data_IF_781892148728
#
_entry.id   IF_781892148728
#
_cell.length_a   1.000
_cell.length_b   1.000
_cell.length_c   1.000
_cell.angle_alpha   90.00
_cell.angle_beta   90.00
_cell.angle_gamma   90.00
#
_symmetry.space_group_name_H-M   'P 1'
#
loop_
_entity.id
_entity.type
_entity.pdbx_description
1 polymer ?
#
# COMPACT_ATOMS: atom_id res chain seq x y z
N UNK A 1 9.53 -27.49 38.05
CA UNK A 1 9.22 -27.63 36.84
C UNK A 1 7.31 -27.17 37.21
N UNK A 2 6.90 -26.24 37.46
CA UNK A 2 5.66 -25.53 37.37
C UNK A 2 4.80 -26.12 36.61
N UNK A 3 4.09 -26.56 36.64
CA UNK A 3 2.85 -27.07 35.87
C UNK A 3 2.23 -26.47 34.80
N UNK A 4 2.39 -27.16 33.91
CA UNK A 4 1.73 -26.36 32.38
C UNK A 4 0.31 -26.82 32.29
N UNK A 5 -1.01 -26.68 33.40
CA UNK A 5 -2.26 -26.92 33.21
C UNK A 5 -2.96 -25.60 33.18
N UNK A 6 -2.47 -24.76 32.52
CA UNK A 6 -3.80 -23.99 31.68
C UNK A 6 -4.23 -23.68 30.57
N UNK A 7 -5.38 -23.31 30.47
CA UNK A 7 -5.52 -23.42 29.00
C UNK A 7 -4.90 -22.22 27.71
N UNK A 8 -4.02 -23.15 27.45
CA UNK A 8 -3.02 -22.51 26.78
C UNK A 8 -3.38 -22.40 24.98
N UNK A 9 -3.55 -21.29 24.61
CA UNK A 9 -3.85 -21.00 22.81
C UNK A 9 -3.59 -21.95 22.26
N UNK A 10 -4.58 -22.42 21.79
CA UNK A 10 -4.16 -23.76 20.14
C UNK A 10 -4.51 -22.93 18.82
N UNK A 11 -3.75 -23.76 18.09
CA UNK A 11 -3.69 -23.54 16.61
C UNK A 11 -5.17 -23.44 16.18
N UNK A 12 -6.27 -24.46 16.63
CA UNK A 12 -7.32 -24.09 15.79
C UNK A 12 -7.95 -23.24 16.38
N UNK A 13 -8.27 -22.59 17.56
CA UNK A 13 -8.78 -21.14 17.95
C UNK A 13 -8.00 -20.09 17.04
N UNK A 14 -7.02 -20.20 16.57
CA UNK A 14 -6.36 -19.14 15.90
C UNK A 14 -7.35 -18.99 14.40
N UNK A 15 -7.43 -20.31 14.35
CA UNK A 15 -7.83 -20.94 12.48
C UNK A 15 -9.24 -20.74 12.66
N UNK A 16 -10.16 -20.67 13.54
CA UNK A 16 -11.28 -20.06 14.05
C UNK A 16 -11.52 -18.96 14.00
N UNK A 17 -10.84 -18.19 14.89
CA UNK A 17 -10.47 -16.86 14.71
C UNK A 17 -10.91 -16.11 13.19
N UNK A 18 -9.78 -16.77 12.45
CA UNK A 18 -9.62 -16.03 11.02
C UNK A 18 -10.75 -16.10 10.28
N UNK A 19 -11.39 -17.78 10.37
CA UNK A 19 -12.22 -18.13 9.87
C UNK A 19 -13.71 -16.96 9.62
N UNK A 20 -13.98 -16.51 11.01
CA UNK A 20 -15.13 -15.69 11.29
C UNK A 20 -14.71 -14.18 10.38
N UNK A 21 -13.26 -13.69 10.80
CA UNK A 21 -13.24 -12.34 11.03
C UNK A 21 -13.13 -12.40 9.35
N UNK A 22 -12.77 -13.23 8.39
CA UNK A 22 -12.83 -13.36 7.21
C UNK A 22 -14.14 -13.40 6.12
N UNK A 23 -14.98 -14.66 7.06
CA UNK A 23 -16.40 -14.75 6.36
C UNK A 23 -17.25 -13.48 7.11
N UNK A 24 -16.95 -13.17 8.80
CA UNK A 24 -17.95 -11.95 8.66
C UNK A 24 -19.20 -12.54 9.74
N UNK A 25 -18.85 -14.12 9.79
CA UNK A 25 -20.33 -14.81 10.29
C UNK A 25 -19.55 -16.26 10.59
N UNK A 26 -20.26 -16.60 12.45
CA UNK A 26 -19.74 -17.67 12.72
C UNK A 26 -20.14 -18.94 12.25
N UNK A 27 -21.68 -18.94 11.35
CA UNK A 27 -22.04 -19.96 10.58
C UNK A 27 -21.14 -20.18 9.55
N UNK A 28 -20.68 -19.05 8.67
CA UNK A 28 -19.84 -19.48 7.42
C UNK A 28 -18.38 -20.06 7.77
N UNK A 29 -18.32 -18.91 9.17
CA UNK A 29 -16.66 -19.63 9.50
C UNK A 29 -16.59 -21.03 10.16
N UNK A 30 -17.40 -21.84 10.27
CA UNK A 30 -17.39 -22.97 11.08
C UNK A 30 -17.58 -24.01 9.57
N UNK A 31 -18.62 -23.32 8.68
CA UNK A 31 -18.19 -24.30 7.29
C UNK A 31 -17.40 -24.06 6.61
N UNK A 32 -16.55 -23.01 6.70
CA UNK A 32 -14.52 -22.83 6.00
C UNK A 32 -13.99 -23.53 6.90
N UNK A 33 -14.34 -23.90 8.30
CA UNK A 33 -13.44 -24.58 9.16
C UNK A 33 -13.50 -25.97 9.57
N UNK A 34 -14.88 -26.65 9.15
CA UNK A 34 -15.23 -27.84 8.59
C UNK A 34 -15.22 -28.68 10.30
N UNK A 35 -16.04 -27.38 10.46
CA UNK A 35 -16.50 -27.98 12.02
C UNK A 35 -18.08 -27.64 12.67
N UNK A 36 -18.64 -27.49 13.43
CA UNK A 36 -19.89 -27.13 13.82
C UNK A 36 -20.05 -26.19 14.65
N UNK A 37 -20.97 -24.98 14.54
CA UNK A 37 -20.76 -24.06 14.72
C UNK A 37 -21.04 -23.63 16.36
N UNK A 38 -21.42 -24.30 17.20
CA UNK A 38 -21.32 -24.41 19.06
C UNK A 38 -19.72 -24.92 18.90
N UNK A 39 -18.86 -25.66 18.02
CA UNK A 39 -17.92 -26.10 18.34
C UNK A 39 -16.66 -24.72 18.43
N UNK A 40 -16.83 -24.36 17.50
CA UNK A 40 -16.65 -23.22 16.78
C UNK A 40 -16.77 -21.90 17.94
N UNK A 41 -17.90 -21.69 18.15
CA UNK A 41 -18.13 -20.39 19.08
C UNK A 41 -17.56 -20.71 20.41
N UNK A 42 -17.68 -22.27 21.13
CA UNK A 42 -16.65 -22.63 22.66
C UNK A 42 -15.80 -22.28 21.98
N UNK A 43 -14.98 -22.56 21.06
CA UNK A 43 -13.41 -22.27 21.13
C UNK A 43 -13.21 -20.57 21.43
N UNK A 44 -13.80 -19.96 20.32
CA UNK A 44 -13.92 -18.80 20.29
C UNK A 44 -13.66 -18.29 21.98
N UNK A 45 -15.15 -18.29 22.61
CA UNK A 45 -14.92 -18.19 23.84
C UNK A 45 -13.66 -18.58 24.52
N UNK A 46 -13.10 -19.62 24.63
CA UNK A 46 -12.11 -19.80 25.29
C UNK A 46 -10.87 -18.91 24.94
N UNK A 47 -10.72 -18.99 23.68
CA UNK A 47 -10.16 -17.86 22.97
C UNK A 47 -9.65 -16.34 23.84
N UNK A 48 -11.12 -15.75 23.67
CA UNK A 48 -11.21 -14.84 24.50
C UNK A 48 -11.02 -14.62 26.23
N UNK A 49 -11.46 -15.81 26.82
CA UNK A 49 -11.47 -15.86 28.63
C UNK A 49 -10.05 -15.78 28.55
N UNK A 50 -9.11 -16.46 27.68
CA UNK A 50 -7.37 -16.62 27.88
C UNK A 50 -6.91 -15.51 27.33
N UNK A 51 -7.23 -14.19 26.35
CA UNK A 51 -7.01 -13.15 26.04
C UNK A 51 -7.42 -12.34 26.97
N UNK A 52 -8.42 -12.48 27.66
CA UNK A 52 -9.02 -11.44 28.87
C UNK A 52 -9.68 -10.16 27.90
N UNK A 53 -9.54 -10.44 26.93
CA UNK A 53 -10.85 -9.43 25.86
C UNK A 53 -11.95 -9.86 24.57
N UNK A 54 -12.68 -9.43 24.63
CA UNK A 54 -13.60 -9.86 23.15
C UNK A 54 -13.38 -9.47 22.40
N UNK A 55 -13.06 -10.41 21.16
CA UNK A 55 -12.49 -10.34 19.70
C UNK A 55 -13.52 -10.10 18.88
N UNK A 56 -14.49 -10.53 18.78
CA UNK A 56 -15.64 -9.97 18.21
C UNK A 56 -17.31 -9.28 18.86
N UNK A 57 -17.64 -8.88 18.10
CA UNK A 57 -19.04 -8.29 18.39
C UNK A 57 -20.09 -8.57 17.82
N UNK A 58 -21.67 -9.06 18.06
CA UNK A 58 -22.43 -9.35 17.27
C UNK A 58 -23.45 -7.90 16.98
N UNK A 59 -23.60 -7.83 15.88
CA UNK A 59 -24.19 -6.30 15.70
C UNK A 59 -25.30 -7.14 14.48
N UNK A 60 -26.59 -6.18 14.20
CA UNK A 60 -27.64 -6.32 13.80
C UNK A 60 -27.42 -6.99 12.10
N UNK A 61 -26.15 -6.78 11.25
CA UNK A 61 -25.55 -6.52 9.94
C UNK A 61 -24.36 -7.54 10.07
N UNK A 62 -24.33 -8.47 11.20
CA UNK A 62 -23.21 -9.72 11.23
C UNK A 62 -22.32 -9.47 12.38
N UNK A 63 -21.50 -10.16 11.86
CA UNK A 63 -20.44 -10.47 13.03
C UNK A 63 -19.33 -9.34 12.86
N UNK A 64 -18.60 -8.58 14.04
CA UNK A 64 -17.69 -7.43 13.50
C UNK A 64 -16.56 -7.64 14.48
N UNK A 65 -15.09 -7.47 14.04
CA UNK A 65 -13.89 -7.34 15.13
C UNK A 65 -14.31 -6.05 16.28
N UNK A 66 -13.76 -6.76 17.48
CA UNK A 66 -13.99 -5.38 18.36
C UNK A 66 -12.73 -4.66 18.00
N UNK A 67 -11.96 -3.76 18.73
CA UNK A 67 -10.31 -3.15 19.40
C UNK A 67 -9.61 -4.21 19.33
N UNK A 68 -10.09 -5.18 20.33
CA UNK A 68 -9.19 -6.56 20.30
C UNK A 68 -9.09 -7.40 19.27
N UNK A 69 -10.21 -7.55 18.53
CA UNK A 69 -10.09 -8.80 17.67
C UNK A 69 -9.07 -7.69 16.23
N UNK A 70 -9.31 -6.49 16.44
CA UNK A 70 -8.81 -5.96 15.17
C UNK A 70 -6.73 -6.40 15.46
N UNK A 71 -6.56 -5.87 17.11
CA UNK A 71 -5.59 -5.66 17.35
C UNK A 71 -4.97 -7.22 17.29
N UNK A 72 -5.65 -8.52 17.27
CA UNK A 72 -5.39 -9.77 17.51
C UNK A 72 -4.88 -10.28 15.96
N UNK A 73 -5.99 -9.80 14.89
CA UNK A 73 -6.17 -10.11 13.44
C UNK A 73 -4.77 -10.11 13.21
N UNK A 74 -4.10 -9.55 13.17
CA UNK A 74 -2.35 -9.47 12.57
C UNK A 74 -1.85 -10.71 13.06
N UNK A 75 -1.66 -10.39 14.27
CA UNK A 75 -1.27 -11.80 15.04
C UNK A 75 -1.57 -13.08 14.74
N UNK A 76 -2.93 -13.30 14.82
CA UNK A 76 -3.26 -14.20 13.91
C UNK A 76 -2.51 -14.98 12.93
N UNK A 77 -2.65 -14.47 11.93
CA UNK A 77 -2.06 -14.29 10.63
C UNK A 77 -0.59 -15.03 10.83
N UNK A 78 -0.13 -13.83 11.40
CA UNK A 78 1.63 -14.49 11.96
C UNK A 78 1.72 -15.74 12.51
N UNK A 79 1.21 -16.38 13.21
CA UNK A 79 0.97 -17.51 14.03
C UNK A 79 0.93 -18.77 12.86
N UNK A 80 -0.37 -18.48 12.15
CA UNK A 80 -0.64 -19.28 11.04
C UNK A 80 0.31 -19.94 10.27
N UNK A 81 0.92 -18.76 9.65
CA UNK A 81 1.69 -18.48 8.45
C UNK A 81 2.88 -18.81 9.11
N UNK A 82 3.75 -18.72 10.35
CA UNK A 82 5.01 -19.52 10.84
C UNK A 82 4.69 -20.76 11.20
N UNK A 83 3.63 -21.35 11.17
CA UNK A 83 3.26 -22.92 11.40
C UNK A 83 3.48 -23.71 9.96
N UNK A 84 2.59 -23.15 9.07
CA UNK A 84 2.46 -23.38 7.54
C UNK A 84 4.12 -23.35 6.86
N UNK A 85 4.97 -21.95 7.04
CA UNK A 85 6.44 -22.22 7.11
C UNK A 85 7.24 -23.25 7.53
N UNK A 86 7.19 -24.08 9.18
CA UNK A 86 7.68 -24.91 10.20
C UNK A 86 7.22 -26.06 9.43
N UNK A 87 5.68 -26.25 8.97
CA UNK A 87 5.77 -27.50 8.38
C UNK A 87 6.38 -27.91 6.93
N UNK A 88 6.35 -26.65 6.60
CA UNK A 88 6.92 -26.38 4.97
C UNK A 88 8.32 -27.61 5.00
N UNK A 89 9.11 -26.91 5.51
CA UNK A 89 10.55 -26.98 6.57
C UNK A 89 11.20 -28.48 6.58
N UNK A 90 9.91 -29.16 7.34
CA UNK A 90 10.25 -30.46 7.72
C UNK A 90 9.27 -31.80 7.09
N UNK A 91 8.37 -31.09 5.45
CA UNK A 91 7.85 -31.84 4.62
C UNK A 91 9.52 -32.30 3.72
N UNK A 92 9.92 -33.50 4.41
CA UNK A 92 11.25 -33.64 3.38
C UNK A 92 10.75 -34.60 2.33
N UNK A 93 10.59 -33.57 0.80
CA UNK A 93 10.97 -34.22 -0.26
C UNK A 93 11.44 -32.68 -1.22
N UNK A 94 12.03 -32.54 -1.92
CA UNK A 94 12.84 -31.47 -2.43
C UNK A 94 12.15 -30.16 -2.95
N UNK A 95 11.04 -29.95 -2.66
CA UNK A 95 10.41 -28.93 -2.95
C UNK A 95 11.00 -27.62 -2.06
N UNK A 96 12.25 -27.47 -2.27
CA UNK A 96 12.62 -25.76 -1.21
C UNK A 96 11.39 -24.92 -1.78
N UNK A 97 10.15 -24.64 -0.08
CA UNK A 97 9.80 -23.81 -0.09
C UNK A 97 10.38 -22.72 -0.66
N UNK A 98 10.34 -21.83 -1.95
CA UNK A 98 10.16 -21.09 -2.16
C UNK A 98 9.70 -19.66 -1.08
N UNK A 99 10.39 -18.85 -0.29
CA UNK A 99 10.25 -17.89 0.32
C UNK A 99 9.45 -16.85 -0.85
N UNK A 100 8.29 -16.05 0.09
CA UNK A 100 7.05 -15.56 -0.61
C UNK A 100 7.69 -13.98 -0.38
N UNK A 101 7.45 -13.11 -0.76
CA UNK A 101 7.36 -12.19 -0.41
C UNK A 101 6.19 -11.30 -1.12
N UNK A 102 5.51 -10.55 -0.70
CA UNK A 102 4.50 -9.58 -0.90
C UNK A 102 4.52 -8.18 -1.02
N UNK A 103 4.67 -7.59 -2.17
CA UNK A 103 4.90 -6.16 -1.81
C UNK A 103 3.49 -5.30 -2.41
N UNK A 104 2.94 -4.29 -1.96
CA UNK A 104 2.06 -3.34 -1.82
C UNK A 104 2.70 -1.98 -2.61
N UNK A 105 1.94 -2.08 -4.03
CA UNK A 105 2.43 -1.15 -4.58
C UNK A 105 1.29 -0.20 -5.15
N UNK A 106 1.83 1.19 -4.14
CA UNK A 106 0.48 2.36 -4.34
C UNK A 106 0.37 2.68 -6.09
N UNK A 107 -0.78 2.82 -6.57
CA UNK A 107 -1.15 3.15 -7.87
C UNK A 107 -0.81 4.48 -8.18
N UNK A 108 -0.81 5.33 -7.57
CA UNK A 108 0.08 6.81 -7.98
C UNK A 108 1.67 6.75 -7.93
N UNK A 109 2.37 5.26 -7.70
CA UNK A 109 4.10 5.24 -7.94
C UNK A 109 4.70 5.46 -8.79
N UNK A 110 5.54 5.81 -9.77
CA UNK A 110 5.75 5.89 -10.83
C UNK A 110 6.51 4.75 -10.95
N UNK A 111 6.07 3.62 -11.87
CA UNK A 111 6.86 2.73 -11.90
C UNK A 111 8.00 2.65 -12.15
N UNK A 112 8.41 3.52 -13.54
CA UNK A 112 9.83 3.97 -14.51
C UNK A 112 10.74 4.09 -13.17
N UNK A 113 10.53 4.37 -11.90
CA UNK A 113 11.43 4.74 -10.96
C UNK A 113 11.82 3.36 -9.95
N UNK A 114 10.74 2.70 -9.81
CA UNK A 114 10.87 1.62 -9.40
C UNK A 114 11.06 0.35 -9.95
N UNK A 115 10.64 -0.02 -11.14
CA UNK A 115 10.73 -1.57 -11.47
C UNK A 115 12.01 -1.98 -11.93
N UNK A 116 12.95 -0.37 -11.81
CA UNK A 116 14.75 -1.53 -12.51
C UNK A 116 15.00 -1.69 -11.07
N UNK A 117 14.85 -1.77 -9.48
CA UNK A 117 14.96 -2.42 -8.98
C UNK A 117 14.22 -3.06 -8.28
N UNK A 118 13.05 -3.43 -8.75
CA UNK A 118 12.31 -4.60 -8.23
C UNK A 118 13.21 -5.59 -9.31
N UNK A 119 13.41 -5.53 -10.42
CA UNK A 119 13.90 -6.58 -11.47
C UNK A 119 15.21 -6.64 -11.20
N UNK A 120 16.11 -6.00 -10.46
CA UNK A 120 17.26 -6.41 -9.72
C UNK A 120 17.17 -7.32 -8.96
N UNK A 121 16.14 -7.12 -7.51
CA UNK A 121 15.76 -7.88 -6.58
C UNK A 121 14.79 -9.54 -7.12
N UNK A 122 14.42 -9.31 -8.45
CA UNK A 122 13.66 -10.22 -8.69
C UNK A 122 14.92 -11.45 -9.31
N UNK A 123 16.21 -10.70 -10.08
CA UNK A 123 17.36 -12.03 -10.10
C UNK A 123 18.31 -11.96 -9.23
N UNK A 124 18.62 -11.22 -8.35
CA UNK A 124 19.28 -11.62 -7.12
C UNK A 124 18.73 -12.32 -6.38
N UNK A 125 17.32 -13.04 -6.36
CA UNK A 125 17.04 -14.04 -5.33
C UNK A 125 15.77 -14.65 -6.43
N UNK A 126 16.14 -15.32 -6.64
CA UNK A 126 15.67 -16.28 -7.98
C UNK A 126 14.90 -17.46 -7.15
N UNK A 127 15.05 -17.79 -5.91
CA UNK A 127 14.10 -18.86 -5.49
C UNK A 127 13.15 -18.25 -4.80
N UNK A 128 12.90 -16.81 -4.72
CA UNK A 128 11.59 -16.20 -4.01
C UNK A 128 10.37 -15.99 -4.96
N UNK A 129 9.50 -16.10 -4.31
CA UNK A 129 8.27 -16.01 -5.26
C UNK A 129 7.23 -14.86 -4.60
N UNK A 130 7.62 -13.62 -6.15
CA UNK A 130 7.67 -12.64 -5.44
C UNK A 130 6.33 -12.17 -6.54
N UNK A 131 5.37 -11.54 -4.78
CA UNK A 131 4.04 -11.27 -5.26
C UNK A 131 4.03 -9.62 -5.03
N UNK A 132 3.36 -8.55 -6.33
CA UNK A 132 3.26 -7.46 -6.46
C UNK A 132 1.46 -6.97 -6.14
N UNK A 133 1.00 -6.43 -5.40
CA UNK A 133 -0.62 -6.07 -5.47
C UNK A 133 -0.64 -4.49 -5.55
N UNK A 134 -1.15 -4.29 -6.47
CA UNK A 134 -1.29 -2.75 -6.64
C UNK A 134 -2.94 -2.23 -6.20
N UNK A 135 -3.12 -0.96 -5.52
CA UNK A 135 -3.76 -0.44 -4.75
C UNK A 135 -4.10 0.89 -4.53
N UNK A 136 -5.17 1.70 -4.09
CA UNK A 136 -5.11 2.90 -3.28
C UNK A 136 -4.19 2.79 -2.03
N UNK A 137 -4.06 3.75 -0.89
CA UNK A 137 -3.13 4.29 0.02
C UNK A 137 -4.16 3.17 1.33
N UNK A 138 -5.27 3.27 1.41
CA UNK A 138 -5.92 2.80 2.41
C UNK A 138 -6.12 1.29 2.68
N UNK A 139 -6.73 0.62 1.44
CA UNK A 139 -6.39 -0.72 1.12
C UNK A 139 -5.14 -1.42 1.04
N UNK A 140 -4.25 -1.11 0.65
CA UNK A 140 -2.61 -1.54 0.66
C UNK A 140 -2.74 -1.34 2.68
N UNK A 141 -2.71 -0.18 3.37
CA UNK A 141 -2.26 -0.33 4.62
C UNK A 141 -3.09 -1.17 5.43
N UNK A 142 -4.22 -1.34 5.07
CA UNK A 142 -5.30 -2.81 5.66
C UNK A 142 -4.97 -3.92 5.29
N UNK A 143 -4.46 -3.89 4.27
CA UNK A 143 -3.19 -5.17 3.98
C UNK A 143 -2.15 -5.64 4.67
N UNK A 144 -1.29 -4.31 4.72
CA UNK A 144 0.23 -4.86 5.45
C UNK A 144 -0.31 -4.81 6.94
N UNK A 145 -1.57 -3.91 7.47
CA UNK A 145 -1.64 -4.01 8.91
C UNK A 145 -2.65 -5.85 9.27
N UNK A 146 -3.00 -6.19 8.08
CA UNK A 146 -3.77 -7.63 8.32
C UNK A 146 -2.55 -8.69 8.07
N UNK A 147 -1.42 -8.22 7.99
CA UNK A 147 0.20 -9.43 7.48
C UNK A 147 -0.95 -9.88 6.16
N UNK A 148 -1.15 -9.33 5.36
CA UNK A 148 -1.64 -9.95 4.20
C UNK A 148 -0.02 -9.70 3.16
N UNK A 149 0.44 -8.21 3.10
CA UNK A 149 1.52 -7.63 2.46
C UNK A 149 2.83 -7.37 3.82
N UNK A 150 4.08 -7.82 3.01
CA UNK A 150 5.17 -8.14 3.96
C UNK A 150 5.70 -6.45 3.76
N UNK A 151 5.49 -5.73 3.09
CA UNK A 151 5.78 -4.34 2.66
C UNK A 151 4.91 -3.90 1.65
N UNK A 152 5.16 -1.99 1.81
CA UNK A 152 4.66 -1.10 0.68
C UNK A 152 5.83 -0.73 0.15
N UNK A 153 5.41 0.07 -1.40
CA UNK A 153 6.34 1.52 -1.44
C UNK A 153 4.97 2.33 -1.83
N UNK A 154 5.12 3.40 -1.33
CA UNK A 154 3.86 4.47 -1.24
C UNK A 154 4.41 5.36 -0.72
N UNK A 155 3.14 6.68 -0.77
CA UNK A 155 3.68 7.66 -0.37
C UNK A 155 3.60 7.60 1.10
N UNK A 156 4.80 8.25 1.64
CA UNK A 156 4.92 8.11 3.28
C UNK A 156 4.63 9.25 3.55
N UNK A 157 3.76 9.02 5.16
CA UNK A 157 2.82 10.05 6.00
C UNK A 157 3.42 10.09 7.19
N UNK A 158 3.89 11.38 7.73
CA UNK A 158 4.56 11.63 9.27
C UNK A 158 3.90 11.00 10.11
N UNK A 159 3.87 10.17 11.20
CA UNK A 159 3.47 10.21 12.20
C UNK A 159 2.41 8.91 12.50
N UNK A 160 2.90 7.66 11.09
CA UNK A 160 2.19 6.09 11.62
C UNK A 160 3.04 5.30 12.51
N UNK A 161 2.63 5.20 14.08
CA UNK A 161 3.44 4.73 14.96
C UNK A 161 3.61 3.31 14.81
N UNK A 162 3.20 2.46 13.94
CA UNK A 162 3.67 1.05 13.68
C UNK A 162 4.10 0.50 12.60
N UNK A 163 4.92 1.27 12.00
CA UNK A 163 5.95 0.80 10.93
C UNK A 163 7.07 1.93 11.02
N UNK A 164 7.75 1.21 10.12
CA UNK A 164 8.88 1.83 9.76
C UNK A 164 8.98 2.30 8.28
N UNK A 165 10.02 3.26 8.02
CA UNK A 165 9.70 3.85 6.72
C UNK A 165 11.44 4.24 5.57
N UNK A 166 11.42 3.86 5.00
CA UNK A 166 12.77 4.31 4.26
C UNK A 166 12.00 5.24 2.63
N UNK A 167 12.94 6.62 2.88
CA UNK A 167 12.43 7.32 1.75
C UNK A 167 13.11 7.19 0.47
N UNK A 168 12.61 7.15 -0.17
CA UNK A 168 13.06 6.69 -1.70
C UNK A 168 13.50 7.89 -2.51
N UNK A 169 12.60 8.78 -2.54
CA UNK A 169 12.62 10.18 -3.64
C UNK A 169 11.21 10.89 -3.02
N UNK A 170 11.89 12.48 -3.37
CA UNK A 170 10.85 13.26 -3.20
C UNK A 170 10.47 13.61 -4.52
N UNK A 171 8.64 13.99 -4.39
CA UNK A 171 8.23 14.01 -5.71
C UNK A 171 7.52 15.49 -5.86
N UNK A 172 7.80 16.08 -6.69
CA UNK A 172 7.21 17.83 -6.43
C UNK A 172 5.88 17.31 -7.23
N UNK A 173 4.50 18.44 -7.58
CA UNK A 173 3.58 18.32 -7.75
C UNK A 173 4.21 19.48 -8.94
N UNK A 174 4.00 18.95 -10.44
CA UNK A 174 3.81 19.89 -11.49
C UNK A 174 2.65 19.87 -12.50
N UNK A 175 2.77 20.98 -13.43
CA UNK A 175 1.99 21.29 -14.48
C UNK A 175 2.85 20.41 -15.74
N UNK A 176 1.72 19.50 -16.39
CA UNK A 176 2.37 18.55 -17.55
C UNK A 176 1.83 19.61 -18.32
N UNK A 177 2.44 19.73 -19.34
CA UNK A 177 1.91 20.77 -20.73
C UNK A 177 2.58 19.99 -21.98
N UNK A 178 1.97 20.18 -23.20
CA UNK A 178 2.52 19.65 -24.55
C UNK A 178 4.06 20.22 -24.48
N UNK A 179 4.80 19.71 -24.92
CA UNK A 179 6.22 20.09 -25.26
C UNK A 179 5.96 21.27 -26.40
N UNK A 180 5.10 20.98 -26.99
CA UNK A 180 5.06 22.18 -28.03
C UNK A 180 4.38 23.42 -27.81
N UNK A 181 3.57 23.68 -26.88
CA UNK A 181 3.13 25.23 -25.95
C UNK A 181 4.31 25.56 -26.13
N UNK A 182 3.44 27.33 -26.46
CA UNK A 182 4.70 28.22 -26.09
C UNK A 182 4.65 28.81 -24.70
N UNK A 183 3.76 27.86 -23.66
CA UNK A 183 4.15 28.30 -22.45
C UNK A 183 4.90 27.07 -21.67
N UNK A 184 5.22 26.06 -22.36
CA UNK A 184 5.79 25.07 -22.02
C UNK A 184 7.54 25.69 -21.87
N UNK A 185 8.03 26.49 -22.54
CA UNK A 185 9.03 27.11 -22.40
C UNK A 185 9.23 27.62 -21.31
N UNK A 186 8.52 28.48 -20.41
CA UNK A 186 8.30 29.32 -18.90
C UNK A 186 9.06 28.18 -18.03
N UNK A 187 9.87 28.07 -16.98
CA UNK A 187 10.24 27.29 -15.95
C UNK A 187 9.20 27.34 -14.86
N UNK A 188 8.48 28.56 -14.97
CA UNK A 188 7.65 28.58 -13.34
C UNK A 188 5.68 29.45 -14.42
N UNK A 189 4.95 28.76 -14.69
CA UNK A 189 3.66 29.40 -14.41
C UNK A 189 3.04 30.44 -13.55
N UNK A 190 2.60 31.55 -13.85
CA UNK A 190 2.16 31.76 -12.97
C UNK A 190 0.43 31.32 -12.91
N UNK A 191 -0.37 31.24 -11.40
CA UNK A 191 -1.33 30.38 -11.65
C UNK A 191 -2.49 31.48 -12.10
N UNK A 192 -2.58 32.24 -12.66
CA UNK A 192 -3.62 33.16 -13.34
C UNK A 192 -3.54 32.60 -15.05
N UNK A 193 -2.63 32.14 -15.43
CA UNK A 193 -2.39 31.62 -16.58
C UNK A 193 -3.32 29.88 -17.26
N UNK A 194 -3.90 29.91 -15.60
CA UNK A 194 -4.51 28.68 -16.01
C UNK A 194 -6.25 29.02 -15.88
N UNK A 195 -6.83 30.01 -15.96
CA UNK A 195 -7.68 30.58 -15.83
C UNK A 195 -8.01 30.03 -17.31
N UNK A 196 -9.61 29.68 -17.56
CA UNK A 196 -10.24 29.06 -18.82
C UNK A 196 -8.84 28.26 -19.15
N UNK A 197 -8.09 27.23 -19.05
CA UNK A 197 -7.02 27.15 -19.33
C UNK A 197 -7.74 25.51 -19.88
N UNK A 198 -7.70 24.76 -21.06
CA UNK A 198 -7.84 23.17 -20.35
C UNK A 198 -6.96 22.53 -19.59
N UNK A 199 -7.93 21.95 -18.35
CA UNK A 199 -7.47 20.76 -17.88
C UNK A 199 -8.20 19.57 -17.97
N UNK A 200 -6.92 18.55 -17.77
CA UNK A 200 -7.31 16.89 -17.54
C UNK A 200 -6.94 16.90 -16.30
N UNK A 201 -7.87 16.19 -15.27
CA UNK A 201 -8.19 16.12 -13.93
C UNK A 201 -7.71 14.71 -13.44
N UNK A 202 -6.61 14.27 -13.08
CA UNK A 202 -6.30 12.86 -12.15
C UNK A 202 -7.64 12.84 -10.79
N UNK A 203 -8.34 12.06 -11.16
CA UNK A 203 -9.27 11.67 -10.17
C UNK A 203 -8.44 11.09 -8.58
N UNK A 204 -7.92 9.84 -8.70
CA UNK A 204 -6.91 9.56 -7.88
C UNK A 204 -5.77 9.77 -7.34
N UNK A 205 -5.45 11.37 -7.73
CA UNK A 205 -4.41 11.79 -7.26
C UNK A 205 -5.04 12.26 -5.69
N UNK A 206 -3.76 11.77 -4.98
CA UNK A 206 -3.33 12.71 -3.28
C UNK A 206 -3.58 14.34 -3.14
N UNK A 207 -3.19 14.43 -3.81
CA UNK A 207 -3.18 16.19 -4.10
C UNK A 207 -4.69 17.05 -4.92
N UNK A 208 -5.30 16.21 -5.00
CA UNK A 208 -6.81 17.23 -5.86
C UNK A 208 -7.21 17.83 -4.82
N UNK A 209 -7.59 17.33 -4.06
CA UNK A 209 -8.31 18.13 -3.12
C UNK A 209 -6.76 19.54 -2.46
N UNK A 210 -6.07 19.20 -2.49
CA UNK A 210 -5.14 20.46 -2.14
C UNK A 210 -5.15 21.13 -3.02
N UNK A 211 -4.99 20.67 -4.65
CA UNK A 211 -4.66 21.71 -5.74
C UNK A 211 -6.06 22.37 -6.20
N UNK A 212 -7.12 21.72 -6.00
CA UNK A 212 -8.47 22.45 -5.99
C UNK A 212 -8.16 23.38 -5.12
N UNK A 213 -8.52 23.33 -3.57
CA UNK A 213 -8.04 24.87 -2.68
C UNK A 213 -7.27 25.46 -2.72
N UNK A 214 -5.68 25.21 -4.05
CA UNK A 214 -5.38 26.68 -4.60
C UNK A 214 -5.79 27.27 -5.11
N UNK A 215 -6.45 26.76 -6.47
CA UNK A 215 -6.99 27.15 -7.23
C UNK A 215 -8.32 27.94 -6.53
N UNK A 216 -9.50 27.72 -6.03
CA UNK A 216 -10.60 27.94 -5.07
C UNK A 216 -10.00 29.19 -4.65
N UNK A 217 -8.94 29.12 -3.67
CA UNK A 217 -8.47 30.42 -3.05
C UNK A 217 -8.05 31.78 -4.17
N UNK A 218 -7.44 31.52 -5.00
CA UNK A 218 -7.00 32.89 -5.84
C UNK A 218 -8.18 32.41 -6.57
N UNK A 219 -9.24 32.30 -7.13
CA UNK A 219 -10.44 32.23 -7.75
C UNK A 219 -10.05 31.93 -9.36
N UNK A 220 -9.19 31.02 -9.15
CA UNK A 220 -8.81 30.69 -11.03
C UNK A 220 -9.44 29.52 -11.26
N UNK A 221 -10.10 29.04 -12.16
CA UNK A 221 -11.30 28.55 -12.77
C UNK A 221 -10.28 27.82 -13.92
N UNK A 222 -9.86 26.83 -14.14
CA UNK A 222 -9.49 26.09 -15.23
C UNK A 222 -10.46 25.45 -15.92
N UNK A 223 -10.71 25.58 -17.51
CA UNK A 223 -12.06 24.33 -18.06
C UNK A 223 -11.54 23.46 -18.11
N UNK A 224 -12.29 22.14 -17.09
CA UNK A 224 -12.07 20.68 -17.05
C UNK A 224 -12.57 20.10 -18.52
N UNK A 225 -11.64 19.65 -19.19
CA UNK A 225 -12.00 19.13 -20.53
C UNK A 225 -11.94 17.24 -20.34
N UNK A 226 -11.13 16.83 -19.06
CA UNK A 226 -11.86 15.33 -19.09
C UNK A 226 -11.32 15.30 -17.59
N UNK A 227 -11.89 13.99 -17.14
CA UNK A 227 -11.59 13.17 -15.96
C UNK A 227 -10.82 12.08 -15.60
N UNK A 228 -10.15 11.31 -15.27
CA UNK A 228 -9.38 10.22 -15.75
C UNK A 228 -8.91 9.77 -14.45
N UNK A 229 -8.61 8.13 -14.16
CA UNK A 229 -8.12 7.54 -13.18
C UNK A 229 -6.21 7.15 -13.50
N UNK A 230 -6.18 7.46 -14.11
CA UNK A 230 -5.02 6.56 -15.76
C UNK A 230 -4.15 7.80 -15.77
N UNK A 231 -2.80 7.79 -15.33
CA UNK A 231 -1.88 8.81 -15.51
C UNK A 231 -1.30 8.29 -16.93
N UNK A 232 -1.12 7.28 -17.10
CA UNK A 232 -0.41 7.03 -18.85
C UNK A 232 -1.78 7.75 -19.70
N UNK A 233 -2.99 7.96 -19.31
CA UNK A 233 -3.94 8.39 -20.50
C UNK A 233 -3.99 10.25 -20.04
N UNK A 234 -3.94 10.31 -18.76
CA UNK A 234 -4.00 11.75 -18.67
C UNK A 234 -2.91 12.62 -19.72
N UNK A 235 -1.35 12.16 -19.11
CA UNK A 235 -0.44 12.45 -19.71
C UNK A 235 -0.47 12.22 -21.57
N UNK A 236 -0.65 11.22 -22.08
CA UNK A 236 -1.17 10.82 -23.42
C UNK A 236 -2.03 11.87 -24.38
N UNK A 237 -2.76 12.04 -23.63
CA UNK A 237 -3.89 13.42 -23.70
C UNK A 237 -3.30 14.76 -23.67
N UNK A 238 -1.98 15.24 -22.34
CA UNK A 238 -1.34 16.42 -22.72
C UNK A 238 -0.35 16.46 -24.15
N UNK A 239 0.19 15.04 -24.18
CA UNK A 239 1.32 14.99 -25.44
C UNK A 239 0.56 15.17 -26.71
N UNK A 240 -0.95 14.80 -27.14
CA UNK A 240 -2.03 15.07 -27.73
C UNK A 240 -2.28 17.05 -27.72
N UNK A 241 -2.08 17.52 -26.97
CA UNK A 241 -2.42 18.62 -26.89
C UNK A 241 -3.61 19.20 -26.12
N UNK A 242 -4.61 17.89 -25.79
CA UNK A 242 -5.84 18.38 -25.50
C UNK A 242 -6.09 19.38 -24.18
N UNK A 243 -4.94 19.54 -23.42
CA UNK A 243 -4.71 20.53 -22.25
C UNK A 243 -3.62 20.01 -21.14
N UNK A 244 -3.71 20.78 -19.87
CA UNK A 244 -2.96 20.25 -19.05
C UNK A 244 -3.31 19.83 -17.82
N UNK A 245 -1.93 18.56 -17.41
CA UNK A 245 -2.80 17.99 -15.75
C UNK A 245 -1.54 18.47 -15.08
N UNK A 246 -1.79 18.36 -13.47
CA UNK A 246 -1.15 18.40 -12.12
C UNK A 246 -0.94 16.70 -12.24
N UNK A 247 0.16 16.72 -12.15
CA UNK A 247 0.79 15.27 -12.12
C UNK A 247 2.49 15.46 -11.14
N UNK A 248 2.90 14.31 -10.52
CA UNK A 248 4.09 14.89 -9.88
C UNK A 248 4.90 14.43 -10.95
N UNK A 249 6.54 15.06 -10.48
CA UNK A 249 7.96 15.42 -11.95
C UNK A 249 8.20 14.45 -11.96
N UNK A 250 8.44 12.87 -11.17
CA UNK A 250 8.54 11.35 -11.38
C UNK A 250 7.93 10.92 -13.31
N UNK A 251 6.57 11.17 -13.24
CA UNK A 251 6.11 11.11 -14.48
C UNK A 251 6.33 11.47 -15.94
N UNK A 252 8.03 11.97 -15.90
CA UNK A 252 8.09 12.58 -17.12
C UNK A 252 8.19 11.98 -18.22
N UNK A 253 7.64 12.01 -19.91
CA UNK A 253 7.27 11.49 -20.34
C UNK A 253 7.41 12.47 -21.73
N UNK A 254 8.03 12.13 -23.25
CA UNK A 254 8.56 12.21 -24.19
C UNK A 254 6.86 12.91 -24.75
N UNK A 255 7.51 14.55 -25.51
CA UNK A 255 6.46 15.30 -25.57
C UNK A 255 5.27 15.89 -24.65
N UNK A 256 5.93 15.65 -23.90
CA UNK A 256 5.03 16.40 -22.37
C UNK A 256 6.52 17.58 -21.67
N UNK A 257 5.95 18.92 -21.21
CA UNK A 257 6.91 19.35 -20.39
C UNK A 257 6.62 19.71 -18.85
N UNK A 258 7.51 19.28 -17.98
CA UNK A 258 6.68 20.02 -16.57
C UNK A 258 6.98 20.66 -16.06
N UNK A 259 6.30 21.89 -15.33
CA UNK A 259 6.30 22.86 -15.25
C UNK A 259 6.02 23.23 -14.23
N UNK A 260 6.47 24.23 -13.01
CA UNK A 260 6.37 24.61 -11.68
C UNK A 260 5.03 25.56 -12.17
N UNK A 261 4.29 25.76 -11.21
CA UNK A 261 3.10 26.77 -11.31
C UNK A 261 3.35 27.50 -9.82
N UNK A 262 3.46 28.69 -9.97
CA UNK A 262 3.15 29.98 -8.29
C UNK A 262 2.37 29.53 -8.27
N UNK A 263 2.60 29.48 -6.17
CA UNK A 263 1.65 29.26 -5.29
C UNK A 263 1.26 27.64 -5.36
N UNK A 264 1.83 26.58 -6.02
CA UNK A 264 1.33 25.27 -5.87
C UNK A 264 2.53 24.78 -5.45
N UNK A 265 3.09 24.96 -4.41
CA UNK A 265 4.32 24.47 -3.76
C UNK A 265 3.92 22.83 -3.25
N UNK A 266 2.98 21.70 -4.01
CA UNK A 266 2.96 20.57 -3.63
C UNK A 266 3.56 19.79 -3.78
N UNK A 267 3.72 18.44 -2.63
CA UNK A 267 4.70 17.24 -2.99
C UNK A 267 4.43 15.84 -2.04
N UNK A 268 5.33 15.10 -2.64
CA UNK A 268 4.72 14.16 -1.50
C UNK A 268 6.17 12.93 -1.76
N UNK A 269 6.50 12.31 -0.06
CA UNK A 269 8.09 11.15 -0.02
C UNK A 269 7.52 10.51 -0.44
N UNK A 270 8.08 9.77 -1.32
CA UNK A 270 7.44 8.50 -2.14
C UNK A 270 8.63 7.87 -1.39
N UNK A 271 8.10 6.10 -0.69
CA UNK A 271 9.23 5.54 -0.03
C UNK A 271 8.53 3.85 0.18
N UNK A 272 9.13 3.52 1.00
CA UNK A 272 9.52 1.85 1.41
C UNK A 272 8.58 1.81 2.64
N UNK A 273 7.16 1.27 3.48
CA UNK A 273 6.98 0.84 4.37
C UNK A 273 6.77 -0.30 4.90
N UNK A 274 7.44 -0.89 6.39
CA UNK A 274 6.96 -2.33 6.61
C UNK A 274 6.88 -1.84 8.32
N UNK A 275 6.21 -3.42 8.88
CA UNK A 275 6.25 -3.72 10.09
C UNK A 275 7.43 -3.17 10.82
N UNK A 276 7.50 -2.75 12.04
CA UNK A 276 8.00 -2.75 13.07
C UNK A 276 9.18 -3.92 13.12
N UNK A 277 8.85 -5.07 13.25
CA UNK A 277 8.80 -6.71 13.37
C UNK A 277 8.72 -7.41 11.76
N UNK A 278 9.55 -7.34 11.05
CA UNK A 278 9.00 -7.55 9.33
C UNK A 278 8.71 -9.35 10.04
N UNK A 279 8.19 -10.05 9.11
CA UNK A 279 7.90 -11.71 9.89
C UNK A 279 8.65 -12.65 8.54
N UNK A 280 9.80 -11.54 7.11
CA UNK A 280 10.31 -12.06 6.99
C UNK A 280 11.63 -11.55 6.39
N UNK A 281 12.72 -12.33 6.47
CA UNK A 281 13.94 -12.10 6.95
C UNK A 281 14.18 -11.30 5.53
N UNK A 282 13.64 -11.56 4.33
CA UNK A 282 13.99 -10.64 3.24
C UNK A 282 13.37 -9.27 2.66
N UNK A 283 12.54 -9.05 3.91
CA UNK A 283 12.25 -7.65 3.70
C UNK A 283 13.66 -6.93 4.47
N UNK A 284 14.30 -7.46 5.12
CA UNK A 284 15.60 -6.65 5.46
C UNK A 284 16.37 -6.40 3.83
N UNK A 285 16.61 -7.27 3.52
CA UNK A 285 17.33 -7.59 1.82
C UNK A 285 17.03 -6.75 0.73
N UNK A 286 15.21 -6.50 1.05
CA UNK A 286 14.40 -5.63 -0.03
C UNK A 286 15.35 -3.78 0.34
N UNK A 287 15.14 -3.71 1.74
CA UNK A 287 15.31 -2.52 2.37
C UNK A 287 16.96 -2.09 2.00
N UNK A 288 17.72 -2.70 2.05
CA UNK A 288 19.21 -2.62 2.26
C UNK A 288 19.25 -2.33 0.52
N UNK A 289 18.47 -3.49 -0.66
CA UNK A 289 18.91 -2.72 -2.12
C UNK A 289 18.28 -1.53 -2.72
N UNK A 290 16.83 -1.02 -1.80
CA UNK A 290 16.93 0.39 -2.28
C UNK A 290 17.35 1.32 -1.22
N UNK A 291 17.86 0.83 0.07
CA UNK A 291 18.93 2.60 0.21
C UNK A 291 20.25 2.40 -0.46
N UNK A 292 20.70 1.41 -1.35
CA UNK A 292 21.85 1.10 -1.86
C UNK A 292 21.60 2.14 -3.09
N UNK A 293 20.51 1.63 -3.69
CA UNK A 293 19.96 2.30 -4.98
C UNK A 293 20.22 3.87 -4.79
N UNK A 294 19.35 4.53 -4.26
CA UNK A 294 19.16 5.67 -3.17
C UNK A 294 20.71 6.39 -3.58
N UNK A 295 21.33 5.86 -2.37
CA UNK A 295 22.57 6.60 -2.47
C UNK A 295 23.30 6.45 -3.63
N UNK A 296 23.58 5.10 -4.61
CA UNK A 296 23.74 5.61 -5.89
C UNK A 296 23.25 6.66 -7.03
N UNK A 297 22.27 7.36 -6.67
CA UNK A 297 21.41 8.37 -7.51
C UNK A 297 22.29 9.95 -6.64
N UNK A 298 22.09 9.94 -5.15
CA UNK A 298 22.17 10.84 -4.36
C UNK A 298 23.91 11.87 -5.14
N UNK A 299 24.69 10.44 -5.56
CA UNK A 299 26.05 11.31 -5.56
C UNK A 299 26.29 11.12 -7.53
N UNK A 300 25.33 11.28 -8.02
CA UNK A 300 25.12 11.66 -9.35
C UNK A 300 24.09 13.03 -9.84
#
# INVERSE_FOLDING_TARGET
MPAMGGNAMDLHQVRYFLAIADSGSFTRGAEVAFVTQPTLSSAIAKLEAELGVLLFERGARGVRLTEGGQRFLPRARAILKEMEIARADFRGGEQKISPRLRIGLLNTVPMQRIAPVLSALVRLEPGVRWTFVEGGVDDLEAQLNAAKLDLLITNLQSGRGHSEQLLLFNDALRLAMPATSARARKRTLPLDDLEDHPLIVRTHCEHLQSASRVLDRDRVKPMVVHRTRYDDRALALVAGGLGACFIPDSFAMAGVQMIAVAGVELGRSVGIEWPRKPQQPLVATVIERFAATRQARAKR
#
